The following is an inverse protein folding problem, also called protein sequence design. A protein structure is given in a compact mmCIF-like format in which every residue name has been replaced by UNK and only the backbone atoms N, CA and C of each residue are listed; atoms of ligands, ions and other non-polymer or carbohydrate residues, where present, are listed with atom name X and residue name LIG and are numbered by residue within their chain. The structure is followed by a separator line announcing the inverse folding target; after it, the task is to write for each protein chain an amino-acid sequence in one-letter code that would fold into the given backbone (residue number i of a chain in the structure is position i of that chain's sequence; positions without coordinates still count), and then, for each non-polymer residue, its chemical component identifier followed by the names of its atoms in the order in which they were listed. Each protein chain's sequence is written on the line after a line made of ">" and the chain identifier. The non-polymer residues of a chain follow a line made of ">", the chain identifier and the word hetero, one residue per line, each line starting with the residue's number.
data_IF_136892618966
#
_entry.id   IF_136892618966
#
_cell.length_a   1.000
_cell.length_b   1.000
_cell.length_c   1.000
_cell.angle_alpha   90.00
_cell.angle_beta   90.00
_cell.angle_gamma   90.00
#
_symmetry.space_group_name_H-M   'P 1'
#
loop_
_entity.id
_entity.type
_entity.pdbx_description
1 polymer ?
#
# COMPACT_ATOMS: atom_id res chain seq x y z
N UNK A 1 -39.24 -34.70 -16.58
CA UNK A 1 -39.21 -34.63 -15.29
C UNK A 1 -37.97 -33.40 -15.20
N UNK A 2 -38.51 -31.91 -15.18
CA UNK A 2 -37.36 -31.03 -15.38
C UNK A 2 -36.93 -30.63 -14.04
N UNK A 3 -35.65 -30.98 -13.46
CA UNK A 3 -34.83 -31.05 -12.44
C UNK A 3 -34.80 -29.42 -11.84
N UNK A 4 -35.21 -29.23 -10.71
CA UNK A 4 -34.81 -27.32 -10.74
C UNK A 4 -33.27 -27.49 -10.54
N UNK A 5 -33.03 -25.94 -10.15
CA UNK A 5 -31.33 -25.48 -10.32
C UNK A 5 -31.29 -25.99 -8.33
N UNK A 6 -32.08 -25.75 -7.77
CA UNK A 6 -32.32 -25.62 -6.28
C UNK A 6 -32.34 -27.07 -6.25
N UNK A 7 -33.15 -27.62 -6.44
CA UNK A 7 -32.87 -29.62 -6.16
C UNK A 7 -31.05 -30.11 -6.54
N UNK A 8 -30.33 -29.57 -7.77
CA UNK A 8 -29.32 -29.71 -7.79
C UNK A 8 -28.11 -29.64 -7.09
N UNK A 9 -28.34 -27.74 -6.62
CA UNK A 9 -27.66 -27.59 -5.35
C UNK A 9 -27.65 -28.40 -3.86
N UNK A 10 -28.90 -28.84 -3.89
CA UNK A 10 -29.16 -29.51 -2.16
C UNK A 10 -28.54 -30.90 -2.65
N UNK A 11 -28.48 -31.40 -4.04
CA UNK A 11 -27.79 -32.58 -3.91
C UNK A 11 -26.36 -32.63 -3.79
N UNK A 12 -25.78 -31.98 -4.20
CA UNK A 12 -24.50 -31.84 -3.98
C UNK A 12 -23.73 -30.74 -2.90
N UNK A 13 -24.47 -30.19 -2.44
CA UNK A 13 -24.33 -29.98 -0.54
C UNK A 13 -24.50 -31.22 0.13
N UNK A 14 -25.48 -32.18 0.10
CA UNK A 14 -25.73 -33.44 0.96
C UNK A 14 -24.52 -34.70 1.18
N UNK A 15 -23.91 -34.63 -0.91
CA UNK A 15 -22.58 -35.30 -0.48
C UNK A 15 -21.62 -35.23 -0.18
N UNK A 16 -21.35 -33.88 -0.14
CA UNK A 16 -19.47 -33.39 0.40
C UNK A 16 -20.24 -33.30 1.60
N UNK A 17 -20.87 -33.08 2.66
CA UNK A 17 -20.26 -32.99 4.03
C UNK A 17 -20.15 -34.45 5.05
N UNK A 18 -20.39 -35.23 4.12
CA UNK A 18 -20.03 -36.82 4.97
C UNK A 18 -18.35 -37.23 4.74
N UNK A 19 -17.77 -36.50 3.61
CA UNK A 19 -16.41 -36.51 3.49
C UNK A 19 -15.72 -35.38 3.93
N UNK A 20 -15.97 -34.61 4.22
CA UNK A 20 -15.41 -33.26 4.66
C UNK A 20 -15.47 -33.03 6.14
N UNK A 21 -16.23 -33.21 6.87
CA UNK A 21 -16.08 -33.50 8.00
C UNK A 21 -15.00 -34.10 9.23
N UNK A 22 -14.80 -34.73 8.58
CA UNK A 22 -13.39 -35.96 9.19
C UNK A 22 -11.98 -35.24 9.25
N UNK A 23 -12.03 -34.14 8.00
CA UNK A 23 -10.52 -33.68 7.51
C UNK A 23 -10.79 -31.86 8.24
N UNK A 24 -11.55 -31.51 7.85
CA UNK A 24 -11.86 -30.30 8.52
C UNK A 24 -12.04 -30.14 10.11
N UNK A 25 -12.18 -31.18 11.00
CA UNK A 25 -12.16 -30.87 12.21
C UNK A 25 -10.75 -31.59 12.83
N UNK A 26 -9.56 -32.22 11.86
CA UNK A 26 -8.34 -32.66 12.04
C UNK A 26 -7.37 -31.20 11.95
N UNK A 27 -7.54 -30.48 10.92
CA UNK A 27 -6.86 -29.76 10.63
C UNK A 27 -7.54 -28.08 11.76
N UNK A 28 -8.33 -27.93 12.26
CA UNK A 28 -9.13 -27.07 13.13
C UNK A 28 -8.19 -27.48 14.90
N UNK A 29 -7.94 -28.36 14.83
CA UNK A 29 -6.95 -28.79 16.17
C UNK A 29 -5.43 -28.56 16.33
N UNK A 30 -4.97 -28.47 15.00
CA UNK A 30 -3.46 -28.28 14.69
C UNK A 30 -3.10 -26.93 14.35
N UNK A 31 -4.06 -25.84 14.41
CA UNK A 31 -3.79 -24.60 14.20
C UNK A 31 -3.12 -23.98 15.06
N UNK A 32 -1.76 -24.33 16.11
CA UNK A 32 -0.70 -24.36 16.59
C UNK A 32 -0.83 -22.51 15.61
N UNK A 33 -1.26 -21.50 16.67
CA UNK A 33 -1.34 -19.87 16.45
C UNK A 33 0.23 -19.95 15.65
N UNK A 34 0.04 -19.41 14.59
CA UNK A 34 1.30 -19.12 13.65
C UNK A 34 2.01 -17.75 15.09
N UNK A 35 3.07 -17.91 15.35
CA UNK A 35 3.18 -17.04 16.73
C UNK A 35 3.48 -16.10 15.54
N UNK A 36 4.25 -16.20 13.86
CA UNK A 36 4.36 -15.12 13.18
C UNK A 36 3.17 -14.04 12.68
N UNK A 37 2.13 -14.07 12.70
CA UNK A 37 0.28 -13.38 12.87
C UNK A 37 0.06 -13.13 13.68
N UNK A 38 0.38 -13.42 15.11
CA UNK A 38 0.17 -12.99 16.04
C UNK A 38 0.61 -11.12 16.36
N UNK A 39 -0.64 -10.41 16.38
CA UNK A 39 -0.67 -9.07 16.98
C UNK A 39 0.26 -8.84 18.26
N UNK A 40 1.52 -8.42 18.07
CA UNK A 40 2.05 -7.81 19.92
C UNK A 40 0.66 -6.99 20.44
N UNK A 41 1.22 -7.68 21.60
CA UNK A 41 0.38 -6.92 23.08
C UNK A 41 1.33 -5.21 22.96
N UNK A 42 0.42 -4.37 23.56
CA UNK A 42 1.30 -3.07 23.72
C UNK A 42 2.34 -3.55 24.64
N UNK A 43 2.69 -3.97 25.83
CA UNK A 43 3.79 -4.56 26.20
C UNK A 43 4.85 -5.49 25.40
N UNK A 44 4.26 -6.21 24.69
CA UNK A 44 5.40 -6.65 23.68
C UNK A 44 5.74 -5.61 22.44
N UNK A 45 5.54 -4.69 22.39
CA UNK A 45 5.68 -3.72 21.68
C UNK A 45 6.36 -2.85 21.70
N UNK A 46 6.50 -2.37 23.23
CA UNK A 46 7.22 -1.36 23.83
C UNK A 46 6.54 -0.14 23.33
N UNK A 47 5.50 -0.11 23.46
CA UNK A 47 4.77 1.30 23.11
C UNK A 47 4.52 2.63 24.23
N UNK A 48 4.98 3.41 24.16
CA UNK A 48 4.86 4.36 25.18
C UNK A 48 3.78 4.56 25.70
N UNK A 49 3.61 4.72 27.30
CA UNK A 49 2.13 4.95 27.55
C UNK A 49 1.62 6.43 27.29
N UNK A 50 0.67 6.62 26.52
CA UNK A 50 -0.05 7.79 25.93
C UNK A 50 -1.31 8.06 27.13
N UNK A 51 -1.59 9.14 26.48
CA UNK A 51 -3.27 9.47 27.09
C UNK A 51 -4.79 8.58 26.92
N UNK A 52 -4.15 7.73 25.67
CA UNK A 52 -5.01 7.33 25.05
C UNK A 52 -5.65 5.75 25.35
N UNK A 53 -6.56 5.23 25.43
CA UNK A 53 -7.16 4.05 25.83
C UNK A 53 -8.18 3.46 24.69
N UNK A 54 -7.71 2.12 23.82
CA UNK A 54 -8.82 1.61 22.89
C UNK A 54 -10.49 2.36 23.14
N UNK A 55 -10.81 3.27 23.10
CA UNK A 55 -12.32 3.33 23.51
C UNK A 55 -12.41 5.11 23.01
N UNK A 56 -13.60 5.25 22.10
CA UNK A 56 -14.33 6.28 21.46
C UNK A 56 -14.10 7.42 22.72
N UNK A 57 -14.69 7.68 24.55
CA UNK A 57 -14.64 7.76 26.01
C UNK A 57 -13.05 8.78 25.51
N UNK A 58 -12.05 7.94 25.29
CA UNK A 58 -10.89 8.25 25.54
C UNK A 58 -9.86 9.15 24.19
N UNK A 59 -10.59 8.74 23.02
CA UNK A 59 -10.46 9.58 22.12
C UNK A 59 -11.10 10.73 22.17
N UNK A 60 -12.24 10.99 22.50
CA UNK A 60 -12.93 12.21 22.28
C UNK A 60 -12.49 13.02 23.41
N UNK A 61 -12.10 12.50 24.75
CA UNK A 61 -11.53 13.70 26.24
C UNK A 61 -10.20 13.87 25.53
N UNK A 62 -9.10 13.29 25.18
CA UNK A 62 -7.99 12.96 25.00
C UNK A 62 -7.81 13.88 23.51
N UNK A 63 -7.91 13.48 22.70
CA UNK A 63 -7.60 14.65 21.27
C UNK A 63 -7.83 15.76 21.38
N UNK A 64 -6.63 16.68 20.99
CA UNK A 64 -6.41 17.75 20.60
C UNK A 64 -5.80 18.08 19.63
N UNK A 65 -6.28 18.82 17.95
CA UNK A 65 -6.27 18.75 16.77
C UNK A 65 -4.63 19.84 17.36
N UNK A 66 -3.50 19.54 16.98
CA UNK A 66 -2.16 20.43 17.39
C UNK A 66 -2.56 21.16 16.67
N UNK A 67 -1.95 22.47 17.45
CA UNK A 67 -2.16 24.08 17.29
C UNK A 67 -0.96 24.42 16.02
N UNK A 68 0.26 23.83 15.98
CA UNK A 68 0.65 23.89 15.19
C UNK A 68 0.52 23.39 13.36
N UNK A 69 -0.52 22.57 13.47
CA UNK A 69 -1.59 22.24 12.39
C UNK A 69 -2.36 23.33 11.89
N UNK A 70 -3.31 23.66 12.97
CA UNK A 70 -4.24 24.33 12.68
C UNK A 70 -3.59 25.99 12.34
N UNK A 71 -2.40 26.23 12.97
CA UNK A 71 -1.58 27.48 12.52
C UNK A 71 -0.91 27.39 10.62
N UNK A 72 -0.67 26.22 10.23
CA UNK A 72 0.43 26.09 9.29
C UNK A 72 -0.40 26.61 8.30
N UNK A 73 -2.10 26.13 8.23
CA UNK A 73 -2.30 26.54 7.15
C UNK A 73 -2.00 25.69 5.49
N UNK A 74 -0.49 26.11 5.28
CA UNK A 74 -0.65 25.40 3.89
C UNK A 74 0.55 24.64 4.24
N UNK A 75 0.10 23.16 3.40
CA UNK A 75 1.56 22.10 3.11
C UNK A 75 1.57 21.66 2.09
N UNK A 76 2.49 20.52 1.30
CA UNK A 76 2.40 20.14 0.47
C UNK A 76 2.65 18.88 0.35
N UNK A 77 2.09 18.01 -0.51
CA UNK A 77 1.75 16.31 -0.83
C UNK A 77 2.41 16.19 -1.80
N UNK A 78 3.80 15.62 -2.40
CA UNK A 78 4.19 14.83 -3.03
C UNK A 78 3.87 13.68 -3.64
N UNK A 79 2.47 13.38 -4.27
CA UNK A 79 2.06 12.38 -4.48
C UNK A 79 2.76 11.16 -5.47
N UNK A 80 3.84 10.74 -5.53
CA UNK A 80 4.80 10.43 -6.83
C UNK A 80 5.95 9.29 -6.19
N UNK A 81 5.77 8.75 -7.67
CA UNK A 81 6.21 7.42 -7.40
C UNK A 81 6.57 6.55 -8.40
N UNK A 82 6.61 5.26 -8.82
CA UNK A 82 7.26 4.63 -9.66
C UNK A 82 5.58 4.42 -10.88
N UNK A 83 4.13 4.61 -10.28
CA UNK A 83 3.00 5.31 -10.79
C UNK A 83 2.67 6.19 -11.51
N UNK A 84 3.80 6.94 -11.72
CA UNK A 84 3.63 8.33 -13.30
C UNK A 84 4.52 7.64 -14.43
N UNK A 85 5.45 6.73 -14.48
CA UNK A 85 5.68 6.05 -15.22
C UNK A 85 4.50 5.75 -16.56
N UNK A 86 3.97 4.90 -16.17
CA UNK A 86 2.95 4.77 -17.33
C UNK A 86 1.37 5.90 -18.19
N UNK A 87 1.78 7.22 -17.27
CA UNK A 87 1.09 8.48 -17.56
C UNK A 87 -0.82 8.08 -17.62
N UNK A 88 -0.71 7.00 -16.95
CA UNK A 88 -2.47 6.53 -16.91
C UNK A 88 -3.00 6.88 -15.53
N UNK A 89 -2.45 7.98 -14.67
CA UNK A 89 -3.12 8.09 -13.12
C UNK A 89 -2.74 7.26 -11.97
N UNK A 90 -2.83 7.61 -11.25
CA UNK A 90 -2.27 6.72 -9.83
C UNK A 90 -3.08 5.56 -9.72
N UNK A 91 -4.32 5.26 -9.84
CA UNK A 91 -4.62 4.14 -10.24
C UNK A 91 -4.32 2.53 -10.97
N UNK A 92 -3.41 3.26 -11.32
CA UNK A 92 -3.27 2.29 -13.05
C UNK A 92 -2.74 1.52 -12.54
N UNK A 93 -1.95 1.11 -11.32
CA UNK A 93 -1.00 -0.13 -10.59
C UNK A 93 -1.86 -1.01 -10.11
N UNK A 94 -3.72 -0.67 -9.75
CA UNK A 94 -4.50 -1.87 -9.42
C UNK A 94 -5.42 -2.22 -10.91
N UNK A 95 -5.75 -0.47 -11.56
CA UNK A 95 -7.04 -1.05 -12.86
C UNK A 95 -6.53 -1.81 -13.52
N UNK A 96 -4.62 -2.09 -14.07
CA UNK A 96 -4.27 -2.61 -15.07
C UNK A 96 -4.49 -4.03 -14.81
N UNK A 97 -4.54 -4.48 -14.11
CA UNK A 97 -5.08 -6.21 -13.59
C UNK A 97 -6.55 -6.58 -13.40
N UNK A 98 -7.57 -5.33 -14.24
CA UNK A 98 -8.76 -5.25 -13.77
C UNK A 98 -9.38 -5.66 -15.44
N UNK A 99 -9.66 -6.71 -16.27
CA UNK A 99 -10.20 -6.95 -17.79
C UNK A 99 -11.93 -6.29 -18.03
N UNK A 100 -11.48 -5.53 -19.04
CA UNK A 100 -12.57 -4.47 -18.99
C UNK A 100 -12.37 -3.32 -18.48
N UNK A 101 -11.14 -2.92 -17.80
CA UNK A 101 -10.87 -1.82 -17.50
C UNK A 101 -9.99 -0.67 -18.61
N UNK A 102 -10.33 0.46 -18.59
CA UNK A 102 -9.09 0.80 -19.73
C UNK A 102 -7.89 1.00 -19.43
N UNK A 103 -7.76 1.41 -18.40
CA UNK A 103 -6.10 0.75 -17.73
C UNK A 103 -5.32 -0.34 -18.25
N UNK A 104 -6.31 -1.31 -18.20
CA UNK A 104 -6.12 -3.09 -18.28
C UNK A 104 -5.84 -2.77 -20.00
N UNK A 105 -6.74 -2.53 -20.81
CA UNK A 105 -7.15 -2.68 -22.35
C UNK A 105 -5.36 -1.87 -22.84
N UNK A 106 -5.43 -0.66 -22.11
CA UNK A 106 -3.92 0.20 -22.27
C UNK A 106 -2.82 -0.79 -21.99
N UNK A 107 -2.84 -1.41 -20.71
CA UNK A 107 -1.21 -2.40 -20.36
C UNK A 107 -1.45 -3.23 -21.71
N UNK A 108 -2.25 -4.18 -21.98
CA UNK A 108 -2.15 -5.21 -23.06
C UNK A 108 -1.91 -4.70 -24.26
N UNK A 109 -2.32 -3.98 -24.66
CA UNK A 109 -1.54 -2.88 -26.12
C UNK A 109 -0.07 -2.43 -25.69
N UNK A 110 -0.04 -1.82 -24.53
CA UNK A 110 1.83 -0.97 -24.36
C UNK A 110 2.90 -2.00 -24.15
N UNK A 111 2.34 -3.38 -22.93
CA UNK A 111 3.21 -3.71 -22.69
C UNK A 111 2.90 -5.35 -22.78
N UNK A 112 1.69 -5.58 -23.44
CA UNK A 112 1.67 -7.33 -23.25
C UNK A 112 0.83 -7.48 -22.12
N UNK A 113 0.34 -8.81 -21.43
CA UNK A 113 -0.92 -9.80 -20.79
C UNK A 113 -0.18 -8.95 -19.70
N UNK A 114 -0.83 -9.08 -18.08
CA UNK A 114 -0.29 -8.66 -16.79
C UNK A 114 0.32 -9.62 -16.00
N UNK A 115 0.30 -10.84 -16.42
CA UNK A 115 0.51 -11.71 -16.40
C UNK A 115 2.10 -12.30 -16.57
N UNK A 116 2.69 -11.47 -17.51
CA UNK A 116 3.75 -11.72 -18.07
C UNK A 116 4.72 -10.42 -18.36
N UNK A 117 3.96 -9.28 -18.06
CA UNK A 117 4.58 -8.02 -17.66
C UNK A 117 3.91 -7.51 -16.82
N UNK A 118 3.86 -6.87 -15.80
CA UNK A 118 3.27 -6.66 -14.52
C UNK A 118 3.62 -5.24 -14.26
N UNK A 119 3.21 -4.33 -13.07
CA UNK A 119 3.50 -3.49 -12.66
C UNK A 119 4.73 -3.29 -11.46
N UNK A 120 5.50 -4.26 -11.33
CA UNK A 120 6.90 -4.78 -10.99
C UNK A 120 7.82 -4.79 -12.01
N UNK A 121 7.43 -4.66 -13.35
CA UNK A 121 8.41 -4.57 -14.17
C UNK A 121 8.24 -3.18 -14.62
N UNK A 122 7.73 -2.70 -14.55
CA UNK A 122 7.11 -1.02 -14.29
C UNK A 122 7.90 -0.11 -13.82
N UNK A 123 8.04 -0.69 -12.63
CA UNK A 123 8.96 -0.29 -11.43
C UNK A 123 10.29 -0.13 -11.42
N UNK A 124 10.78 -0.69 -12.30
CA UNK A 124 12.44 -0.69 -12.96
C UNK A 124 12.38 0.28 -14.05
N UNK A 125 11.57 1.38 -14.84
CA UNK A 125 11.42 2.30 -16.12
C UNK A 125 11.44 3.37 -15.00
N UNK A 126 10.92 3.93 -13.51
CA UNK A 126 11.17 4.98 -13.02
C UNK A 126 12.41 5.29 -12.75
N UNK A 127 13.50 6.29 -12.81
CA UNK A 127 14.91 6.66 -12.65
C UNK A 127 15.21 7.47 -11.67
N UNK A 128 13.73 8.52 -11.24
CA UNK A 128 14.12 9.88 -11.07
C UNK A 128 15.16 10.78 -11.32
N UNK A 129 15.78 10.98 -12.81
CA UNK A 129 16.64 11.28 -12.91
C UNK A 129 16.76 12.87 -13.16
N UNK A 130 15.41 13.47 -13.17
CA UNK A 130 15.48 14.83 -12.86
C UNK A 130 14.97 15.01 -11.89
N UNK A 131 14.86 14.64 -10.74
CA UNK A 131 14.29 14.35 -9.20
C UNK A 131 15.44 15.53 -8.44
N UNK A 132 15.26 16.80 -8.34
CA UNK A 132 15.98 17.80 -7.55
C UNK A 132 15.05 18.38 -6.50
N UNK A 133 15.16 16.99 -4.84
CA UNK A 133 14.46 17.78 -3.72
C UNK A 133 15.12 18.62 -3.22
N UNK A 134 16.28 19.49 -3.41
CA UNK A 134 16.12 20.72 -2.52
C UNK A 134 15.73 21.78 -3.63
N UNK A 135 15.97 21.95 -4.66
CA UNK A 135 15.22 22.91 -5.71
C UNK A 135 13.51 23.09 -5.40
N UNK A 136 13.47 21.62 -5.53
CA UNK A 136 11.55 21.44 -4.94
C UNK A 136 11.21 21.93 -3.99
N UNK A 137 12.13 22.05 -2.72
CA UNK A 137 12.01 22.41 -1.37
C UNK A 137 12.39 23.89 -0.96
N UNK A 138 13.03 24.40 -2.19
CA UNK A 138 13.29 25.88 -1.97
C UNK A 138 11.66 26.37 -2.70
N UNK A 139 11.48 26.04 -3.70
CA UNK A 139 10.01 26.56 -4.59
C UNK A 139 8.96 26.22 -3.35
N UNK A 140 8.59 24.93 -2.86
CA UNK A 140 7.75 24.84 -1.97
C UNK A 140 7.72 25.55 -0.71
N UNK A 141 8.72 25.96 -0.15
CA UNK A 141 8.84 27.12 0.69
C UNK A 141 8.32 28.09 0.42
N UNK A 142 9.21 28.78 -0.58
CA UNK A 142 8.86 30.19 -1.38
C UNK A 142 7.55 30.23 -1.43
N UNK A 143 6.28 29.15 -1.69
CA UNK A 143 5.06 29.14 -1.98
C UNK A 143 4.69 28.59 -0.86
N UNK A 144 5.03 28.95 0.30
CA UNK A 144 5.06 29.22 2.08
C UNK A 144 4.56 28.00 2.39
N UNK A 145 4.64 26.75 2.00
CA UNK A 145 4.62 25.42 3.00
C UNK A 145 5.25 25.42 3.89
N UNK A 146 4.53 25.08 4.99
CA UNK A 146 4.63 24.71 6.40
C UNK A 146 5.16 23.47 7.16
N UNK A 147 4.54 22.29 6.10
CA UNK A 147 4.56 21.09 6.09
C UNK A 147 4.99 20.31 4.53
N UNK A 148 5.21 19.08 4.56
CA UNK A 148 5.33 18.54 3.60
C UNK A 148 5.29 17.05 3.64
N UNK A 149 4.48 16.17 2.77
CA UNK A 149 4.43 14.67 3.06
C UNK A 149 4.67 14.10 1.74
N UNK A 150 5.54 13.08 2.15
CA UNK A 150 5.48 12.26 0.91
C UNK A 150 5.48 10.94 0.61
N UNK A 151 4.92 10.56 -0.40
CA UNK A 151 4.31 9.17 -0.65
C UNK A 151 5.73 8.03 -0.22
N UNK A 152 5.14 6.95 0.65
CA UNK A 152 5.78 5.79 1.09
C UNK A 152 6.40 4.79 0.33
N UNK A 153 4.45 4.71 -0.14
CA UNK A 153 3.91 3.17 -0.83
C UNK A 153 2.60 3.61 -1.34
N UNK A 154 2.46 3.04 -2.60
CA UNK A 154 1.13 3.27 -3.21
C UNK A 154 0.74 1.56 -3.12
N UNK A 155 -0.52 1.58 -4.37
CA UNK A 155 -1.64 0.23 -4.78
C UNK A 155 -0.21 -0.60 -5.49
N UNK A 156 1.44 0.02 -6.21
CA UNK A 156 2.23 -0.55 -6.75
C UNK A 156 2.75 -1.41 -5.54
N UNK A 157 2.88 -1.60 -4.37
CA UNK A 157 3.22 -1.91 -3.47
C UNK A 157 4.99 -1.93 -3.17
N UNK A 158 5.43 -0.90 -3.83
CA UNK A 158 6.52 -0.25 -4.09
C UNK A 158 6.67 0.52 -3.15
N UNK A 159 7.95 0.48 -2.27
CA UNK A 159 8.63 1.17 -1.27
C UNK A 159 9.18 2.29 -1.84
N UNK A 160 9.06 3.36 -1.46
CA UNK A 160 9.97 4.70 -1.65
C UNK A 160 11.28 5.03 -1.37
N UNK A 161 11.45 3.61 -0.16
CA UNK A 161 12.31 4.26 1.01
C UNK A 161 13.06 2.68 1.02
N UNK A 162 14.51 2.61 1.91
CA UNK A 162 15.34 1.77 2.19
C UNK A 162 14.84 0.57 3.03
N UNK A 163 13.38 -0.11 2.27
CA UNK A 163 13.15 -1.28 2.84
C UNK A 163 13.98 -2.47 3.41
N UNK A 164 14.14 -2.72 4.95
CA UNK A 164 14.47 -4.44 4.62
C UNK A 164 13.54 -5.50 3.97
N UNK A 165 12.51 -5.79 4.33
CA UNK A 165 11.27 -6.39 4.39
C UNK A 165 10.74 -6.84 2.42
N UNK A 166 11.12 -6.46 1.94
CA UNK A 166 11.15 -6.56 0.72
C UNK A 166 11.89 -6.00 -0.26
N UNK A 167 11.79 -6.48 -1.81
CA UNK A 167 13.09 -6.03 -2.78
C UNK A 167 12.54 -5.07 -3.55
N UNK A 168 11.41 -4.85 -3.70
CA UNK A 168 10.64 -3.90 -4.28
C UNK A 168 10.07 -2.40 -3.88
N UNK A 169 11.85 -1.86 -3.64
CA UNK A 169 12.01 -0.78 -3.23
C UNK A 169 12.76 0.28 -4.10
N UNK A 170 12.80 1.71 -3.97
CA UNK A 170 13.07 2.91 -4.67
C UNK A 170 15.03 2.62 -4.67
N UNK A 171 15.44 2.09 -3.73
CA UNK A 171 16.94 1.67 -3.45
C UNK A 171 17.82 0.73 -4.13
N UNK A 172 16.64 -0.18 -4.52
CA UNK A 172 17.06 -2.14 -5.10
C UNK A 172 16.56 -2.17 -6.63
N UNK A 173 15.04 -1.44 -7.00
CA UNK A 173 14.69 -1.12 -8.12
C UNK A 173 14.45 0.42 -8.86
N UNK A 174 14.73 0.62 -9.66
CA UNK A 174 14.11 1.43 -10.04
C UNK A 174 14.90 3.01 -10.38
N UNK A 175 14.65 4.01 -9.37
CA UNK A 175 15.40 5.23 -9.74
C UNK A 175 17.14 5.04 -8.66
N UNK A 176 17.48 4.01 -7.70
CA UNK A 176 18.31 3.58 -7.23
C UNK A 176 18.47 4.53 -5.74
N UNK A 177 17.63 5.05 -5.38
CA UNK A 177 17.55 5.69 -4.18
C UNK A 177 16.74 6.31 -3.08
N UNK A 178 16.79 6.54 -1.96
CA UNK A 178 15.53 6.27 -1.14
C UNK A 178 15.02 7.93 -1.27
N UNK A 179 13.97 7.63 -1.70
CA UNK A 179 13.38 9.02 -1.48
C UNK A 179 12.84 9.93 -0.51
N UNK A 180 12.64 8.81 0.65
CA UNK A 180 11.82 9.24 1.73
C UNK A 180 12.58 9.83 2.94
N UNK A 181 14.19 8.84 2.62
CA UNK A 181 15.02 9.24 3.67
C UNK A 181 15.81 10.43 3.23
N UNK A 182 15.97 10.79 1.83
CA UNK A 182 16.27 12.11 0.78
C UNK A 182 15.25 13.52 1.60
N UNK A 183 14.05 13.13 1.46
CA UNK A 183 13.33 14.01 1.66
C UNK A 183 12.68 14.33 3.33
N UNK A 184 12.81 13.56 3.87
CA UNK A 184 13.40 13.18 6.03
C UNK A 184 14.38 14.43 5.81
N UNK A 185 15.86 14.10 5.12
CA UNK A 185 16.68 14.38 5.58
C UNK A 185 16.61 16.51 5.37
N UNK A 186 16.55 16.55 4.04
CA UNK A 186 16.03 17.92 3.56
C UNK A 186 15.19 18.65 4.13
N UNK A 187 13.86 17.91 4.72
CA UNK A 187 13.26 18.77 5.92
C UNK A 187 13.61 18.96 7.05
N UNK A 188 14.13 18.24 7.67
CA UNK A 188 15.12 18.19 9.06
C UNK A 188 15.81 19.59 9.09
N UNK A 189 16.76 19.35 7.79
CA UNK A 189 17.80 21.05 7.46
C UNK A 189 16.86 21.95 7.19
N UNK A 190 15.86 22.06 7.11
CA UNK A 190 15.22 22.92 6.71
C UNK A 190 13.75 23.16 7.89
N UNK A 191 13.75 22.74 8.72
CA UNK A 191 12.75 23.23 9.76
C UNK A 191 11.66 23.12 9.34
N UNK A 192 11.24 21.84 8.06
CA UNK A 192 9.59 21.61 7.33
C UNK A 192 9.29 20.67 8.18
N UNK A 193 8.03 20.65 8.99
CA UNK A 193 7.77 19.09 9.29
C UNK A 193 7.57 18.16 8.10
N UNK A 194 8.33 16.94 8.68
CA UNK A 194 7.64 15.60 7.48
C UNK A 194 7.11 15.08 8.12
N UNK A 195 6.02 14.51 7.03
CA UNK A 195 5.25 13.17 7.46
C UNK A 195 5.11 11.94 5.83
N UNK A 196 4.96 10.98 5.98
CA UNK A 196 4.75 9.89 5.00
C UNK A 196 2.94 9.76 4.61
N UNK A 197 2.75 9.49 3.43
CA UNK A 197 1.39 8.70 3.06
C UNK A 197 1.56 7.22 2.65
N UNK A 198 0.56 6.22 3.24
CA UNK A 198 1.15 4.64 2.30
C UNK A 198 -0.50 4.73 2.12
N UNK A 199 -0.42 4.08 1.16
CA UNK A 199 -1.68 4.16 0.13
C UNK A 199 -1.52 1.99 -0.37
N UNK A 200 -1.06 1.14 0.59
CA UNK A 200 -0.89 -0.01 0.36
C UNK A 200 -2.46 -1.13 0.72
N UNK A 201 -3.79 0.00 0.70
CA UNK A 201 -4.85 -0.76 1.06
C UNK A 201 -5.70 -1.54 0.24
N UNK A 202 -4.96 -1.14 -1.15
CA UNK A 202 -5.62 -1.96 -2.31
C UNK A 202 -3.94 -2.68 -3.40
N UNK A 203 -3.10 -2.87 -2.84
CA UNK A 203 -1.93 -3.42 -3.24
C UNK A 203 -2.05 -4.49 -3.17
N UNK A 204 -2.82 -5.54 -3.11
CA UNK A 204 -3.26 -6.76 -3.26
C UNK A 204 -3.49 -7.45 -4.47
N UNK A 205 -3.57 -6.55 -5.23
CA UNK A 205 -3.71 -6.76 -6.70
C UNK A 205 -2.21 -6.89 -7.79
N UNK A 206 -1.45 -6.58 -6.80
CA UNK A 206 -0.39 -6.29 -7.28
C UNK A 206 0.60 -8.18 -7.20
N UNK A 207 -0.08 -8.73 -6.75
CA UNK A 207 0.37 -10.28 -6.47
C UNK A 207 -0.60 -11.18 -7.34
N UNK A 208 -1.70 -10.81 -7.83
CA UNK A 208 -2.52 -11.13 -8.38
C UNK A 208 -1.97 -12.04 -10.16
N UNK A 209 -0.99 -11.64 -10.13
CA UNK A 209 0.21 -11.61 -12.15
C UNK A 209 -0.07 -13.10 -11.41
N UNK A 210 0.57 -14.09 -10.53
CA UNK A 210 1.09 -15.02 -9.83
C UNK A 210 -0.63 -15.88 -10.25
N UNK A 211 -1.96 -15.62 -10.23
CA UNK A 211 -3.11 -15.97 -10.33
C UNK A 211 -3.54 -16.18 -11.87
N UNK A 212 -3.02 -15.42 -12.41
CA UNK A 212 -3.82 -15.27 -13.76
C UNK A 212 -3.14 -16.29 -15.15
N UNK A 213 -3.75 -16.93 -15.74
CA UNK A 213 -3.59 -17.89 -16.74
C UNK A 213 -2.64 -17.02 -17.64
#
# INVERSE_FOLDING_TARGET
>A
MKISRRTVLSMLAASGQAAMSKKFFGLAQTSSANPQGRIATTAERNLATGPFQPSWHSLKENYKTPEWFRDAKFGIWAHWSAQCVPEQGDWYARRMYMQGDSAYEYHVKTYGHPSKFGFKEIDAFWKAENWNPDALMDMYQAAGAKYFMALANHHDNFDNFDSKYHHWNSTRVGPMKDIIGTWAAICRKRGIRFGVSNHSAHAWHWFQTASLP
#
